data_IF_152445903819
#
_entry.id   IF_152445903819
#
_cell.length_a   1.000
_cell.length_b   1.000
_cell.length_c   1.000
_cell.angle_alpha   90.00
_cell.angle_beta   90.00
_cell.angle_gamma   90.00
#
_symmetry.space_group_name_H-M   'P 1'
#
loop_
_entity.id
_entity.type
_entity.pdbx_description
1 polymer ?
#
# COMPACT_ATOMS: atom_id res chain seq x y z
N UNK A 1 -7.14 27.36 37.26
CA UNK A 1 -7.66 26.95 35.74
C UNK A 1 -6.66 26.04 35.27
N UNK A 2 -6.70 24.94 34.88
CA UNK A 2 -6.20 24.10 34.19
C UNK A 2 -6.55 24.33 32.78
N UNK A 3 -5.09 24.43 31.81
CA UNK A 3 -5.19 24.55 30.58
C UNK A 3 -5.35 23.11 30.41
N UNK A 4 -6.65 22.89 29.18
CA UNK A 4 -6.81 21.79 28.41
C UNK A 4 -5.38 21.35 27.90
N UNK A 5 -5.37 20.17 27.86
CA UNK A 5 -3.50 20.02 26.78
C UNK A 5 -4.04 20.41 24.99
N UNK A 6 -3.23 21.45 24.32
CA UNK A 6 -3.54 21.09 23.40
C UNK A 6 -4.15 19.86 22.53
N UNK A 7 -4.88 20.16 21.51
CA UNK A 7 -5.22 19.05 20.80
C UNK A 7 -4.08 19.59 19.56
N UNK A 8 -2.54 18.94 19.62
CA UNK A 8 -1.87 19.34 18.89
C UNK A 8 -1.56 18.21 17.79
N UNK A 9 -2.80 18.18 16.75
CA UNK A 9 -2.40 17.54 15.30
C UNK A 9 -1.25 17.76 14.51
N UNK A 10 -1.05 16.47 14.35
CA UNK A 10 0.64 16.56 13.20
C UNK A 10 0.58 16.61 11.98
N UNK A 11 0.58 17.82 11.87
CA UNK A 11 0.17 17.75 10.22
C UNK A 11 0.81 16.61 8.77
N UNK A 12 0.82 16.34 8.27
CA UNK A 12 1.44 15.46 7.30
C UNK A 12 0.99 15.59 5.69
N UNK A 13 2.26 15.36 5.40
CA UNK A 13 2.23 15.62 3.43
C UNK A 13 1.86 14.54 2.53
N UNK A 14 1.06 14.56 1.85
CA UNK A 14 0.42 13.62 0.88
C UNK A 14 1.57 13.57 0.10
N UNK A 15 2.30 12.15 -0.05
CA UNK A 15 3.07 11.83 -1.35
C UNK A 15 2.77 12.29 -3.05
N UNK A 16 1.19 12.02 -2.80
CA UNK A 16 0.55 12.54 -4.11
C UNK A 16 1.09 14.09 -4.40
N UNK A 17 1.35 15.01 -3.62
CA UNK A 17 0.97 16.12 -3.49
C UNK A 17 -0.32 17.04 -4.06
N UNK A 18 -1.52 16.26 -3.72
CA UNK A 18 -2.71 16.17 -4.23
C UNK A 18 -2.93 16.56 -5.16
N UNK A 19 -2.47 16.23 -6.11
CA UNK A 19 -2.61 16.47 -7.43
C UNK A 19 -3.62 15.12 -8.00
N UNK A 20 -3.92 14.27 -8.00
CA UNK A 20 -4.78 13.33 -7.76
C UNK A 20 -6.33 13.49 -7.15
N UNK A 21 -6.63 14.51 -6.48
CA UNK A 21 -7.67 14.92 -5.85
C UNK A 21 -8.32 15.90 -6.18
N UNK A 22 -9.85 16.37 -6.60
CA UNK A 22 -10.28 17.36 -6.92
C UNK A 22 -10.30 18.85 -6.19
N UNK A 23 -10.00 18.38 -4.71
CA UNK A 23 -9.46 19.48 -3.71
C UNK A 23 -8.41 20.24 -4.18
N UNK A 24 -7.15 19.51 -4.74
CA UNK A 24 -5.75 19.64 -4.71
C UNK A 24 -4.98 19.55 -3.16
N UNK A 25 -5.69 19.34 -2.17
CA UNK A 25 -5.27 19.53 -0.61
C UNK A 25 -4.53 17.98 -0.78
N UNK A 26 -3.11 19.40 -0.29
CA UNK A 26 -1.91 18.27 -0.36
C UNK A 26 -1.18 17.57 1.21
N UNK A 27 -2.17 18.15 2.17
CA UNK A 27 -2.04 18.20 3.37
C UNK A 27 -2.78 17.47 4.44
N UNK A 28 -2.40 16.53 5.17
CA UNK A 28 -3.98 16.42 6.29
C UNK A 28 -3.29 16.63 8.18
N UNK A 29 -4.43 16.43 9.00
CA UNK A 29 -3.97 16.59 10.15
C UNK A 29 -3.86 15.01 10.78
N UNK A 30 -3.20 14.73 11.27
CA UNK A 30 -2.60 13.12 12.18
C UNK A 30 -3.16 13.51 13.42
N UNK A 31 -3.81 12.31 14.33
CA UNK A 31 -3.33 12.50 15.88
C UNK A 31 -2.80 10.90 16.53
N UNK A 32 -2.13 11.13 17.25
CA UNK A 32 -1.36 9.84 17.82
C UNK A 32 -3.22 8.75 18.06
N UNK A 33 -2.25 7.31 18.10
CA UNK A 33 -2.82 5.99 18.71
C UNK A 33 -3.29 6.20 20.28
N UNK A 34 -4.40 5.71 20.56
CA UNK A 34 -4.61 5.62 21.91
C UNK A 34 -5.49 4.43 22.37
N UNK A 35 -5.17 4.07 23.41
CA UNK A 35 -5.33 2.44 23.52
C UNK A 35 -6.68 1.77 22.98
N UNK A 36 -7.48 2.66 22.41
CA UNK A 36 -8.91 1.87 21.89
C UNK A 36 -8.27 1.50 20.50
N UNK A 37 -7.61 2.48 19.75
CA UNK A 37 -7.16 1.98 18.52
C UNK A 37 -6.00 0.89 18.15
N UNK A 38 -5.15 0.82 19.55
CA UNK A 38 -4.29 -0.24 19.78
C UNK A 38 -4.84 -1.48 19.98
N UNK A 39 -6.23 -1.37 20.78
CA UNK A 39 -6.79 -2.96 20.83
C UNK A 39 -7.30 -3.35 19.31
N UNK A 40 -7.91 -2.11 18.16
CA UNK A 40 -8.70 -2.66 17.33
C UNK A 40 -7.36 -3.17 16.61
N UNK A 41 -5.70 -2.57 16.05
CA UNK A 41 -4.55 -3.25 15.22
C UNK A 41 -4.11 -4.36 16.49
N UNK A 42 -4.56 -4.39 17.46
CA UNK A 42 -3.72 -5.62 18.09
C UNK A 42 -4.49 -6.71 17.79
N UNK A 43 -5.99 -7.02 17.28
CA UNK A 43 -6.74 -8.13 17.23
C UNK A 43 -7.35 -8.34 15.41
N UNK A 44 -6.55 -7.21 14.46
CA UNK A 44 -6.00 -7.24 13.31
C UNK A 44 -5.17 -8.70 12.73
N UNK A 45 -5.84 -9.41 11.99
CA UNK A 45 -5.25 -10.25 11.11
C UNK A 45 -4.77 -10.24 9.92
N UNK A 46 -3.93 -10.53 9.18
CA UNK A 46 -3.59 -10.25 7.54
C UNK A 46 -4.66 -10.19 6.93
N UNK A 47 -5.64 -10.86 6.78
CA UNK A 47 -6.98 -10.83 5.93
C UNK A 47 -7.66 -9.51 6.15
N UNK A 48 -7.94 -8.66 7.94
CA UNK A 48 -8.39 -7.73 8.07
C UNK A 48 -7.77 -6.66 8.18
N UNK A 49 -6.69 -6.51 8.21
CA UNK A 49 -5.57 -5.31 8.60
C UNK A 49 -5.93 -4.36 7.64
N UNK A 50 -5.97 -4.55 6.42
CA UNK A 50 -6.35 -3.34 5.43
C UNK A 50 -7.74 -3.02 5.87
N UNK A 51 -8.85 -3.53 5.93
CA UNK A 51 -10.11 -2.68 6.90
C UNK A 51 -9.78 -2.38 8.12
N UNK A 52 -9.39 -2.75 9.21
CA UNK A 52 -8.59 -1.78 10.45
C UNK A 52 -8.23 -0.49 10.16
N UNK A 53 -7.20 -0.88 9.30
CA UNK A 53 -6.18 -0.21 9.16
C UNK A 53 -6.90 1.40 9.04
N UNK A 54 -7.67 1.32 7.46
CA UNK A 54 -8.67 2.35 7.43
C UNK A 54 -9.62 2.81 8.37
N UNK A 55 -10.32 2.11 9.24
CA UNK A 55 -10.99 2.39 10.59
C UNK A 55 -10.41 3.18 11.29
N UNK A 56 -8.98 2.85 12.09
CA UNK A 56 -8.55 3.84 12.36
C UNK A 56 -7.77 5.04 11.97
N UNK A 57 -7.22 5.09 10.37
CA UNK A 57 -6.90 6.17 9.80
C UNK A 57 -8.13 7.50 9.82
N UNK A 58 -9.65 6.78 9.88
CA UNK A 58 -10.92 7.63 9.55
C UNK A 58 -10.69 8.48 10.81
N UNK A 59 -10.55 7.76 12.00
CA UNK A 59 -11.12 8.26 13.53
C UNK A 59 -10.09 9.11 13.62
N UNK A 60 -7.96 9.08 13.35
CA UNK A 60 -7.35 9.71 13.48
C UNK A 60 -6.61 11.10 12.48
N UNK A 61 -7.69 10.89 11.19
CA UNK A 61 -7.27 12.04 9.98
C UNK A 61 -7.73 13.14 10.09
N UNK A 62 -7.62 14.13 10.21
CA UNK A 62 -8.63 15.08 9.66
C UNK A 62 -8.12 15.77 8.60
N UNK A 63 -9.17 17.24 8.15
CA UNK A 63 -8.88 17.65 6.89
C UNK A 63 -8.32 16.84 5.59
N UNK A 64 -9.13 15.94 5.49
CA UNK A 64 -9.06 14.65 4.68
C UNK A 64 -9.24 15.98 2.79
N UNK A 65 -8.23 14.92 1.30
CA UNK A 65 -8.51 15.45 0.70
C UNK A 65 -9.61 15.68 -0.10
N UNK A 66 -10.57 14.56 0.43
CA UNK A 66 -11.99 13.31 -0.17
C UNK A 66 -13.08 13.71 0.60
N UNK A 67 -14.29 13.43 0.17
CA UNK A 67 -15.91 13.12 1.06
C UNK A 67 -15.57 11.89 1.82
N UNK A 68 -15.29 10.71 1.00
CA UNK A 68 -15.68 9.60 0.79
C UNK A 68 -13.70 8.73 0.98
N UNK A 69 -13.50 8.13 2.55
CA UNK A 69 -11.97 7.27 2.68
C UNK A 69 -12.07 6.48 1.61
N UNK A 70 -12.89 5.61 1.14
CA UNK A 70 -13.00 4.69 -0.12
C UNK A 70 -12.05 5.33 -1.50
N UNK A 71 -12.25 7.30 -1.26
CA UNK A 71 -11.28 8.09 -3.05
C UNK A 71 -10.42 8.41 -2.30
N UNK A 72 -9.21 7.95 -1.30
CA UNK A 72 -8.36 8.31 -0.98
C UNK A 72 -7.77 7.05 -1.88
N UNK A 73 -6.27 7.97 -2.25
CA UNK A 73 -4.84 7.13 -3.47
C UNK A 73 -4.31 6.04 -2.37
N UNK A 74 -4.17 5.12 -2.39
CA UNK A 74 -3.46 3.57 -1.94
C UNK A 74 -2.52 3.93 -0.94
N UNK A 75 -1.09 4.75 -1.89
CA UNK A 75 -0.81 5.34 -1.55
C UNK A 75 0.00 6.44 -0.60
N UNK A 76 -1.05 7.36 -0.31
CA UNK A 76 -1.14 8.03 0.41
C UNK A 76 -2.35 7.58 1.57
N UNK A 77 -2.43 6.29 1.45
CA UNK A 77 -3.28 5.91 2.68
C UNK A 77 -2.09 5.26 3.65
N UNK A 78 -1.04 4.26 2.83
CA UNK A 78 0.23 3.57 3.13
C UNK A 78 0.89 4.85 3.67
N UNK A 79 1.23 5.96 3.28
CA UNK A 79 2.05 6.59 3.66
C UNK A 79 1.50 7.33 5.48
N UNK A 80 0.22 7.43 5.27
CA UNK A 80 -0.56 7.86 6.30
C UNK A 80 -0.07 6.63 7.51
N UNK A 81 -0.38 5.82 7.55
CA UNK A 81 -0.16 4.44 8.59
C UNK A 81 1.59 4.40 8.95
N UNK A 82 2.65 4.75 7.91
CA UNK A 82 3.88 5.20 8.43
C UNK A 82 4.27 6.68 8.67
N UNK A 83 3.63 7.42 8.76
CA UNK A 83 3.30 8.62 9.66
C UNK A 83 2.55 8.46 11.12
N UNK A 84 1.69 7.54 11.29
CA UNK A 84 0.97 7.07 12.00
C UNK A 84 1.96 6.88 12.87
N UNK A 85 2.65 5.40 12.55
CA UNK A 85 3.73 4.85 13.27
C UNK A 85 4.71 5.88 13.98
N UNK A 86 5.28 6.32 13.37
CA UNK A 86 6.05 7.63 13.77
C UNK A 86 5.83 8.08 14.68
N UNK A 87 4.82 8.59 14.65
CA UNK A 87 3.93 10.12 15.75
C UNK A 87 4.02 9.03 16.82
N UNK A 88 3.33 8.12 16.91
CA UNK A 88 2.57 7.54 17.86
C UNK A 88 3.83 6.36 18.79
N UNK A 89 4.80 6.18 17.90
CA UNK A 89 6.48 5.25 18.41
C UNK A 89 7.39 5.95 18.06
N UNK A 90 7.59 6.82 18.44
CA UNK A 90 8.76 7.88 17.84
C UNK A 90 10.34 7.19 18.05
N UNK A 91 10.94 7.04 17.09
CA UNK A 91 12.18 6.26 17.40
C UNK A 91 12.05 4.81 17.64
N UNK A 92 11.43 4.47 17.64
CA UNK A 92 10.79 2.43 17.93
C UNK A 92 11.41 2.02 16.16
N UNK A 93 12.55 1.26 16.31
CA UNK A 93 12.41 0.62 14.58
C UNK A 93 11.47 -0.44 14.59
N UNK A 94 11.06 -0.76 13.15
CA UNK A 94 10.18 -1.54 12.53
C UNK A 94 11.00 -3.13 12.53
N UNK A 95 10.82 -3.81 13.32
CA UNK A 95 11.58 -5.20 13.51
C UNK A 95 10.94 -6.73 12.91
N UNK A 96 11.26 -7.04 12.02
CA UNK A 96 10.73 -8.39 11.71
C UNK A 96 11.44 -9.22 10.77
N UNK A 97 11.42 -10.58 10.77
CA UNK A 97 12.34 -12.09 10.75
C UNK A 97 11.76 -12.39 9.37
N UNK A 98 12.79 -12.52 8.69
CA UNK A 98 12.61 -12.66 6.99
C UNK A 98 13.84 -14.64 6.71
N UNK A 99 12.94 -15.42 6.39
CA UNK A 99 13.58 -16.18 6.09
C UNK A 99 14.41 -16.54 5.08
N UNK A 100 15.75 -16.73 4.58
CA UNK A 100 16.20 -16.53 3.49
C UNK A 100 15.90 -18.04 2.89
N UNK A 101 15.32 -17.85 1.37
CA UNK A 101 15.28 -18.08 0.72
C UNK A 101 15.89 -19.54 0.09
N UNK A 102 17.85 -19.22 0.17
CA UNK A 102 18.41 -19.60 -0.48
C UNK A 102 18.87 -20.86 0.52
N UNK A 103 19.33 -20.20 1.97
CA UNK A 103 19.77 -21.21 3.39
C UNK A 103 19.06 -21.42 4.31
N UNK A 104 17.93 -20.82 4.10
CA UNK A 104 17.18 -20.99 5.15
C UNK A 104 17.26 -20.70 6.27
N UNK A 105 17.90 -19.41 6.70
CA UNK A 105 18.53 -18.20 7.67
C UNK A 105 17.63 -17.67 8.39
N UNK A 106 17.22 -17.61 9.31
CA UNK A 106 16.25 -16.65 9.82
C UNK A 106 17.21 -15.31 10.10
N UNK A 107 16.40 -14.51 9.38
CA UNK A 107 17.06 -12.44 9.24
C UNK A 107 16.50 -12.26 10.30
N UNK A 108 17.04 -11.17 11.58
CA UNK A 108 16.18 -10.02 12.16
C UNK A 108 16.53 -8.59 11.36
N UNK A 109 15.89 -8.49 10.91
CA UNK A 109 15.60 -7.01 10.41
C UNK A 109 15.25 -5.82 11.34
N UNK A 110 15.57 -4.33 11.39
CA UNK A 110 15.31 -3.49 11.67
C UNK A 110 15.45 -2.14 11.07
N UNK A 111 13.85 -1.40 10.45
CA UNK A 111 13.85 -0.53 9.72
C UNK A 111 13.26 0.73 10.85
N UNK A 112 14.23 1.67 10.56
CA UNK A 112 14.23 3.52 10.90
C UNK A 112 12.91 3.79 10.02
N UNK A 113 11.59 3.97 10.38
CA UNK A 113 10.89 4.25 9.13
C UNK A 113 11.03 5.20 8.77
N UNK A 114 11.83 6.47 9.13
CA UNK A 114 12.03 7.81 9.02
C UNK A 114 13.21 7.63 8.02
N UNK A 115 14.03 6.80 8.22
CA UNK A 115 15.30 6.92 7.29
C UNK A 115 15.42 5.82 6.53
N UNK A 116 14.92 4.89 6.72
CA UNK A 116 15.05 3.36 5.89
C UNK A 116 14.17 3.43 4.95
N UNK A 117 13.02 4.11 5.14
CA UNK A 117 12.16 3.88 4.07
C UNK A 117 11.70 5.25 3.07
N UNK A 118 11.58 4.84 1.82
CA UNK A 118 11.95 6.11 0.77
C UNK A 118 9.89 6.31 0.71
N UNK A 119 9.80 7.57 0.37
CA UNK A 119 8.50 8.09 -0.17
C UNK A 119 8.40 8.46 -1.58
N UNK A 120 7.88 7.76 -2.41
CA UNK A 120 7.83 8.15 -4.06
C UNK A 120 6.88 9.41 -3.91
N UNK A 121 7.20 10.79 -4.49
CA UNK A 121 6.31 11.31 -4.39
C UNK A 121 5.40 11.17 -5.98
N UNK A 122 3.95 12.21 -6.12
CA UNK A 122 3.52 11.86 -7.20
C UNK A 122 3.66 12.93 -8.52
N UNK A 123 3.93 12.27 -9.58
CA UNK A 123 4.52 12.99 -10.95
C UNK A 123 3.30 14.34 -11.01
N UNK A 124 3.55 15.10 -12.09
CA UNK A 124 2.61 16.42 -12.77
C UNK A 124 1.75 15.77 -13.33
N UNK A 125 2.18 14.57 -13.64
CA UNK A 125 0.96 13.81 -14.41
C UNK A 125 -0.34 13.86 -13.94
N UNK A 126 -1.77 14.57 -14.63
CA UNK A 126 -2.53 14.71 -14.53
C UNK A 126 -3.42 12.94 -14.62
N UNK A 127 -4.56 12.35 -13.81
CA UNK A 127 -5.01 11.42 -13.60
C UNK A 127 -6.69 11.97 -15.04
N UNK A 128 -7.11 10.87 -15.41
CA UNK A 128 -5.87 9.66 -16.30
C UNK A 128 -5.15 10.01 -17.13
N UNK A 129 -3.79 9.39 -16.98
CA UNK A 129 -2.34 9.68 -17.97
C UNK A 129 -2.96 8.38 -19.13
N UNK A 130 -2.22 8.64 -19.88
CA UNK A 130 -2.68 7.56 -21.48
C UNK A 130 -1.01 6.67 -21.79
N UNK A 131 -1.38 6.02 -22.28
CA UNK A 131 -0.43 4.52 -22.39
C UNK A 131 -0.71 4.30 -23.85
N UNK A 132 0.53 3.79 -24.85
CA UNK A 132 0.33 3.38 -26.18
C UNK A 132 0.78 1.88 -25.64
N UNK A 133 -0.59 0.72 -26.15
CA UNK A 133 0.63 -1.03 -26.15
C UNK A 133 1.05 -1.15 -27.00
N UNK A 134 2.57 -1.96 -27.34
CA UNK A 134 3.06 -2.11 -28.35
C UNK A 134 3.19 -3.49 -29.03
N UNK A 135 2.45 -3.70 -28.75
CA UNK A 135 1.84 -5.39 -29.31
C UNK A 135 0.67 -4.68 -30.04
N UNK A 136 -0.49 -4.92 -29.39
CA UNK A 136 -2.22 -4.10 -29.94
C UNK A 136 -2.64 -3.11 -30.69
N UNK A 137 -1.39 -2.04 -30.21
CA UNK A 137 -1.37 -0.63 -30.82
C UNK A 137 -3.04 0.13 -30.21
N UNK A 138 -3.11 -0.15 -29.08
CA UNK A 138 -4.14 0.33 -28.30
C UNK A 138 -3.51 1.53 -27.33
N UNK A 139 -4.52 2.99 -27.24
CA UNK A 139 -4.38 3.73 -26.35
C UNK A 139 -5.19 2.95 -25.23
N UNK A 140 -4.90 3.13 -23.86
CA UNK A 140 -4.91 3.07 -22.75
C UNK A 140 -5.29 4.20 -21.68
N UNK A 141 -6.22 4.65 -21.16
CA UNK A 141 -6.68 5.56 -19.67
C UNK A 141 -6.32 5.10 -18.61
N UNK A 142 -5.35 5.34 -18.14
CA UNK A 142 -5.27 4.75 -16.77
C UNK A 142 -5.40 5.49 -15.23
N UNK A 143 -5.50 5.36 -14.30
CA UNK A 143 -6.09 6.02 -12.96
C UNK A 143 -4.62 4.88 -11.83
N UNK A 144 -4.72 5.37 -10.69
CA UNK A 144 -4.26 4.63 -9.65
C UNK A 144 -5.01 4.10 -8.78
N UNK A 145 -4.85 3.06 -7.94
CA UNK A 145 -6.21 2.82 -7.13
C UNK A 145 -6.16 3.21 -6.16
N UNK A 146 -7.51 3.32 -6.12
CA UNK A 146 -8.04 4.01 -4.24
C UNK A 146 -8.42 3.29 -3.65
N UNK A 147 -8.82 3.33 -2.37
CA UNK A 147 -9.40 2.34 -1.05
C UNK A 147 -10.33 1.72 -1.70
N UNK A 148 -11.25 2.48 -1.96
CA UNK A 148 -12.12 1.39 -2.22
C UNK A 148 -12.11 -0.12 -3.09
N UNK A 149 -11.25 0.26 -4.31
CA UNK A 149 -10.37 -0.64 -5.08
C UNK A 149 -9.71 -1.63 -4.19
N UNK A 150 -8.96 -1.48 -3.63
CA UNK A 150 -7.81 -2.64 -2.42
C UNK A 150 -8.93 -3.42 -1.51
N UNK A 151 -10.22 -3.12 -1.56
CA UNK A 151 -10.93 -3.74 -0.57
C UNK A 151 -11.83 -4.80 -1.52
N UNK A 152 -12.49 -3.92 -2.84
CA UNK A 152 -12.94 -5.00 -3.53
C UNK A 152 -11.92 -5.55 -4.53
N UNK A 153 -10.60 -5.54 -4.59
CA UNK A 153 -9.51 -6.45 -4.87
C UNK A 153 -9.69 -7.59 -3.28
N UNK A 154 -9.65 -7.29 -2.37
CA UNK A 154 -9.33 -8.34 -1.27
C UNK A 154 -10.56 -9.48 -1.67
N UNK A 155 -11.54 -8.59 -1.78
CA UNK A 155 -12.87 -9.30 -1.71
C UNK A 155 -12.71 -10.44 -3.40
N UNK A 156 -12.09 -10.08 -4.52
CA UNK A 156 -12.08 -10.50 -5.69
C UNK A 156 -11.07 -11.67 -5.90
N UNK A 157 -9.98 -11.13 -5.41
CA UNK A 157 -9.33 -11.98 -4.70
C UNK A 157 -9.02 -13.36 -4.27
N UNK A 158 -9.96 -13.19 -2.91
CA UNK A 158 -10.73 -14.25 -1.79
C UNK A 158 -11.94 -15.45 -2.52
N UNK A 159 -12.59 -14.83 -3.45
CA UNK A 159 -13.35 -15.33 -4.20
C UNK A 159 -12.59 -16.23 -5.48
N UNK A 160 -11.91 -15.80 -5.99
CA UNK A 160 -11.12 -16.48 -7.44
C UNK A 160 -10.31 -17.46 -6.52
N UNK A 161 -9.25 -17.48 -6.00
CA UNK A 161 -8.81 -18.86 -5.34
C UNK A 161 -9.37 -20.15 -4.65
N UNK A 162 -11.06 -19.32 -4.50
CA UNK A 162 -11.68 -20.45 -3.85
C UNK A 162 -12.45 -21.26 -5.16
N UNK A 163 -12.74 -20.45 -6.13
CA UNK A 163 -13.60 -20.53 -7.64
C UNK A 163 -12.34 -21.18 -7.95
N UNK A 164 -11.25 -20.79 -8.68
CA UNK A 164 -10.34 -21.42 -9.38
C UNK A 164 -8.94 -21.59 -8.74
N UNK A 165 -9.03 -22.42 -7.82
CA UNK A 165 -7.90 -22.79 -7.07
C UNK A 165 -6.35 -23.07 -8.23
N UNK A 166 -5.46 -22.73 -8.36
CA UNK A 166 -4.17 -22.99 -8.75
C UNK A 166 -3.80 -21.89 -9.95
N UNK A 167 -4.76 -21.36 -10.16
CA UNK A 167 -5.06 -20.35 -11.96
C UNK A 167 -4.01 -18.91 -11.39
N UNK A 168 -2.82 -19.29 -11.12
CA UNK A 168 -2.12 -17.83 -10.63
C UNK A 168 -2.41 -17.16 -9.75
N UNK A 169 -1.58 -15.79 -9.32
CA UNK A 169 -2.19 -15.05 -8.72
C UNK A 169 -3.24 -14.02 -8.79
N UNK A 170 -4.63 -13.78 -8.78
CA UNK A 170 -5.50 -12.92 -9.18
C UNK A 170 -5.51 -11.31 -8.89
N UNK A 171 -4.80 -11.05 -7.82
CA UNK A 171 -4.33 -9.96 -7.19
C UNK A 171 -3.29 -8.86 -8.30
N UNK A 172 -2.66 -9.81 -9.52
CA UNK A 172 -1.64 -9.23 -10.18
C UNK A 172 -2.59 -8.51 -11.37
N UNK A 173 -3.07 -9.43 -12.39
CA UNK A 173 -4.46 -8.80 -13.02
C UNK A 173 -4.94 -7.91 -12.67
N UNK A 174 -5.79 -8.22 -11.54
CA UNK A 174 -7.05 -7.21 -10.98
C UNK A 174 -6.76 -5.74 -10.79
N UNK A 175 -5.12 -5.69 -10.00
CA UNK A 175 -4.55 -4.55 -10.11
C UNK A 175 -4.19 -3.65 -11.53
N UNK A 176 -3.71 -4.23 -12.33
CA UNK A 176 -3.88 -3.70 -14.28
C UNK A 176 -5.00 -3.20 -13.80
N UNK A 177 -5.94 -4.81 -14.44
CA UNK A 177 -6.87 -3.74 -14.76
C UNK A 177 -8.47 -2.59 -14.13
N UNK A 178 -7.87 -2.75 -12.89
CA UNK A 178 -8.52 -1.85 -11.66
C UNK A 178 -8.47 -0.42 -12.34
N UNK A 179 -6.50 -0.34 -12.53
CA UNK A 179 -6.35 1.36 -13.31
C UNK A 179 -6.98 1.69 -15.13
N UNK A 180 -7.44 0.69 -15.74
CA UNK A 180 -7.98 0.79 -16.75
C UNK A 180 -9.65 1.70 -16.56
N UNK A 181 -9.66 2.74 -17.26
CA UNK A 181 -10.67 3.61 -17.34
C UNK A 181 -11.29 3.83 -18.75
N UNK A 182 -10.26 3.74 -19.76
CA UNK A 182 -10.78 3.50 -21.27
C UNK A 182 -9.75 2.56 -22.07
N UNK A 183 -10.06 2.43 -23.09
CA UNK A 183 -9.49 1.78 -24.27
C UNK A 183 -9.81 2.50 -25.75
N UNK A 184 -9.19 3.00 -26.16
CA UNK A 184 -9.29 4.00 -27.84
C UNK A 184 -10.42 4.66 -27.61
N UNK A 185 -10.43 5.37 -26.22
CA UNK A 185 -11.73 7.03 -26.02
C UNK A 185 -12.50 6.28 -25.52
N UNK A 186 -12.90 4.99 -25.14
CA UNK A 186 -14.35 4.48 -24.81
C UNK A 186 -14.06 3.72 -23.78
N UNK A 187 -14.72 4.15 -22.63
CA UNK A 187 -14.87 3.73 -20.82
C UNK A 187 -15.07 2.39 -20.78
N UNK A 188 -14.36 1.48 -20.42
CA UNK A 188 -14.26 0.21 -19.94
C UNK A 188 -14.90 -0.05 -18.55
N UNK A 189 -15.75 -1.03 -18.30
CA UNK A 189 -16.50 -1.85 -16.84
C UNK A 189 -15.14 -2.53 -16.40
N UNK A 190 -14.86 -3.03 -15.27
CA UNK A 190 -13.84 -3.44 -14.92
C UNK A 190 -13.75 -4.97 -15.12
N UNK A 191 -14.89 -5.72 -15.65
CA UNK A 191 -15.46 -7.10 -16.42
C UNK A 191 -14.41 -7.08 -17.79
N UNK A 192 -14.99 -6.16 -18.35
CA UNK A 192 -14.40 -5.74 -19.72
C UNK A 192 -12.76 -5.43 -19.63
N UNK A 193 -12.39 -4.84 -19.00
CA UNK A 193 -11.05 -4.98 -18.43
C UNK A 193 -10.04 -5.81 -18.28
N UNK A 194 -10.79 -6.75 -17.26
CA UNK A 194 -10.29 -8.15 -16.71
C UNK A 194 -10.21 -8.89 -18.00
N UNK A 195 -10.94 -8.81 -18.84
CA UNK A 195 -10.95 -9.78 -19.55
C UNK A 195 -9.71 -9.71 -20.67
N UNK A 196 -9.84 -8.11 -20.85
CA UNK A 196 -8.73 -7.42 -21.59
C UNK A 196 -7.14 -8.00 -21.41
N UNK A 197 -6.78 -7.62 -20.13
CA UNK A 197 -5.37 -7.93 -19.63
C UNK A 197 -5.54 -9.61 -19.92
N UNK A 198 -6.32 -10.34 -19.62
CA UNK A 198 -6.14 -12.00 -19.57
C UNK A 198 -6.14 -12.74 -20.76
N UNK A 199 -6.26 -11.80 -21.87
CA UNK A 199 -6.48 -12.21 -23.40
C UNK A 199 -5.40 -11.33 -24.08
N UNK A 200 -5.22 -10.64 -23.09
CA UNK A 200 -4.17 -9.63 -23.98
C UNK A 200 -2.52 -9.87 -23.92
N UNK A 201 -1.96 -9.75 -24.94
CA UNK A 201 -0.27 -10.08 -24.96
C UNK A 201 0.55 -9.60 -23.49
N UNK A 202 1.49 -10.46 -23.34
CA UNK A 202 2.11 -9.91 -22.02
C UNK A 202 2.74 -9.16 -22.10
N UNK A 203 3.78 -8.57 -23.36
CA UNK A 203 4.29 -7.14 -23.43
C UNK A 203 3.60 -5.85 -23.02
N UNK A 204 1.87 -6.29 -23.88
CA UNK A 204 0.72 -5.08 -23.04
C UNK A 204 0.78 -5.19 -21.97
N UNK A 205 0.73 -5.98 -20.79
CA UNK A 205 0.51 -6.07 -20.00
C UNK A 205 1.51 -5.39 -19.01
N UNK A 206 2.98 -5.83 -19.34
CA UNK A 206 4.18 -5.30 -18.94
C UNK A 206 4.22 -3.31 -18.80
N UNK A 207 3.26 -2.99 -20.24
CA UNK A 207 4.02 -1.99 -20.49
C UNK A 207 2.39 -1.05 -19.34
N UNK A 208 1.57 -1.72 -19.20
CA UNK A 208 0.50 -1.13 -18.46
C UNK A 208 1.14 -0.85 -17.02
N UNK A 209 1.62 -2.27 -16.63
CA UNK A 209 2.08 -2.43 -15.42
C UNK A 209 3.32 -1.22 -15.56
N UNK A 210 4.09 -1.38 -15.91
CA UNK A 210 5.51 0.06 -15.86
C UNK A 210 4.60 1.46 -15.86
N UNK A 211 3.86 1.40 -16.60
CA UNK A 211 3.15 3.08 -16.61
C UNK A 211 2.57 2.80 -15.28
N UNK A 212 1.91 2.36 -14.41
CA UNK A 212 1.30 2.44 -13.31
C UNK A 212 1.98 2.97 -12.42
N UNK A 213 3.38 2.16 -12.46
CA UNK A 213 4.75 2.28 -11.37
C UNK A 213 5.06 3.04 -11.37
N UNK A 214 5.17 3.87 -12.67
CA UNK A 214 6.10 5.17 -12.69
C UNK A 214 5.03 6.04 -12.39
N UNK A 215 3.95 6.25 -12.46
CA UNK A 215 2.94 7.06 -11.39
C UNK A 215 2.70 6.84 -9.69
N UNK A 216 3.34 5.92 -9.48
CA UNK A 216 2.55 5.07 -8.37
C UNK A 216 3.57 6.03 -7.07
N UNK A 217 2.37 6.18 -5.81
CA UNK A 217 3.18 7.11 -4.68
C UNK A 217 2.87 7.01 -3.63
N UNK A 218 3.64 7.13 -2.67
CA UNK A 218 3.68 6.34 -1.46
C UNK A 218 4.84 5.65 -1.09
N UNK A 219 5.12 4.66 -0.28
CA UNK A 219 6.29 4.17 0.54
C UNK A 219 6.78 3.16 -0.26
N UNK A 220 7.92 3.13 -0.35
CA UNK A 220 8.59 1.58 -0.76
C UNK A 220 8.21 0.86 -0.23
N UNK A 221 7.33 -0.43 -0.34
CA UNK A 221 7.40 -1.56 0.61
C UNK A 221 8.60 -3.02 -0.09
N UNK A 222 8.90 -2.76 -0.92
CA UNK A 222 9.78 -3.87 -1.23
C UNK A 222 11.39 -3.48 -0.95
N UNK A 223 11.79 -3.85 -0.37
CA UNK A 223 13.46 -3.38 0.85
C UNK A 223 14.47 -4.69 -0.29
N UNK A 224 15.22 -3.85 -0.46
CA UNK A 224 16.54 -4.96 -0.73
C UNK A 224 17.28 -5.57 0.55
N UNK A 225 17.13 -6.96 0.60
CA UNK A 225 17.66 -7.55 1.76
C UNK A 225 19.19 -8.62 1.51
N UNK A 226 19.76 -8.40 2.27
CA UNK A 226 21.37 -9.49 2.11
C UNK A 226 21.45 -10.07 3.68
N UNK A 227 21.50 -11.67 3.32
CA UNK A 227 21.68 -12.50 3.71
C UNK A 227 22.68 -12.97 5.25
N UNK A 228 22.49 -12.52 6.38
CA UNK A 228 23.79 -12.25 6.91
C UNK A 228 24.73 -13.62 7.29
N UNK A 229 24.18 -14.97 6.81
CA UNK A 229 24.69 -16.19 6.71
C UNK A 229 25.10 -16.23 5.55
N UNK A 230 24.29 -16.63 4.50
CA UNK A 230 25.06 -16.59 3.16
C UNK A 230 25.05 -15.45 1.63
N UNK A 231 24.85 -14.64 2.32
CA UNK A 231 25.40 -13.33 1.79
C UNK A 231 24.32 -13.39 -0.13
N UNK A 232 23.56 -13.84 -0.17
CA UNK A 232 22.97 -13.91 -0.75
C UNK A 232 21.88 -12.85 -0.90
N UNK A 233 21.44 -11.91 -1.69
CA UNK A 233 20.34 -10.67 -2.08
C UNK A 233 19.13 -11.14 -2.41
N UNK A 234 18.17 -10.97 -1.92
CA UNK A 234 17.07 -10.47 -2.65
C UNK A 234 15.98 -9.31 -2.26
N UNK A 235 15.28 -9.10 -2.76
CA UNK A 235 14.05 -7.97 -2.42
C UNK A 235 12.68 -8.59 -1.68
N UNK A 236 12.21 -8.20 -0.25
CA UNK A 236 11.48 -8.85 0.18
C UNK A 236 10.69 -7.79 0.39
N UNK A 237 9.13 -7.60 0.27
CA UNK A 237 8.10 -6.94 0.71
C UNK A 237 8.32 -6.96 2.06
N UNK A 238 8.04 -6.00 2.70
CA UNK A 238 7.63 -5.70 4.12
C UNK A 238 6.63 -5.74 4.73
N UNK A 239 6.75 -7.23 5.58
CA UNK A 239 5.18 -7.56 6.29
C UNK A 239 4.60 -5.98 6.71
N UNK A 240 3.02 -5.73 6.14
CA UNK A 240 2.44 -4.83 7.23
C UNK A 240 1.76 -5.57 7.62
N UNK A 241 1.32 -5.80 8.99
CA UNK A 241 0.35 -6.43 10.13
C UNK A 241 0.06 -5.88 10.85
N UNK A 242 -0.13 -6.19 12.37
CA UNK A 242 -0.23 -5.77 13.80
C UNK A 242 0.68 -5.85 14.15
N UNK A 243 1.72 -6.21 13.83
CA UNK A 243 3.00 -6.05 14.34
C UNK A 243 3.78 -5.06 13.97
N UNK A 244 3.47 -4.44 13.17
CA UNK A 244 3.96 -2.55 12.36
C UNK A 244 3.39 -1.72 13.55
N UNK A 245 2.23 -1.99 14.46
CA UNK A 245 2.18 -1.55 15.80
C UNK A 245 2.58 -1.80 16.84
N UNK A 246 3.28 -2.98 16.86
CA UNK A 246 3.84 -3.34 18.14
C UNK A 246 5.04 -3.51 17.90
N UNK A 247 5.73 -2.52 18.60
CA UNK A 247 7.46 -2.10 18.89
C UNK A 247 8.01 -3.07 20.10
N UNK A 248 8.83 -4.24 19.58
CA UNK A 248 9.73 -5.18 20.02
C UNK A 248 8.89 -6.68 20.55
N UNK A 249 7.75 -6.98 19.65
CA UNK A 249 7.09 -7.97 19.86
C UNK A 249 7.80 -9.21 19.31
N UNK A 250 9.26 -8.99 18.14
CA UNK A 250 9.70 -9.66 17.18
C UNK A 250 10.25 -11.02 18.76
N UNK A 251 9.82 -12.02 18.65
CA UNK A 251 9.75 -13.43 19.71
C UNK A 251 11.39 -13.72 19.26
N UNK A 252 12.16 -13.57 20.51
CA UNK A 252 13.23 -14.33 20.68
C UNK A 252 13.34 -15.53 20.82
N UNK A 253 13.52 -16.22 19.57
CA UNK A 253 12.96 -17.79 19.47
C UNK A 253 14.08 -18.21 20.25
N UNK A 254 13.83 -18.15 21.51
CA UNK A 254 14.65 -19.05 22.74
C UNK A 254 14.54 -20.54 21.96
N UNK A 255 16.61 -20.67 21.29
CA UNK A 255 16.55 -21.64 21.04
C UNK A 255 16.33 -22.70 22.20
N UNK A 256 15.81 -24.04 21.95
CA UNK A 256 15.68 -25.19 22.50
C UNK A 256 16.72 -25.48 22.47
N UNK A 257 17.91 -25.70 23.48
CA UNK A 257 18.68 -26.21 23.83
C UNK A 257 18.51 -28.08 24.19
#
# INVERSE_FOLDING_TARGET
MSESPATNGYPADLPSGGRYYESGKSRVVLTHIRGGQEALLADANPQTFPEVTDQVLQQLVSDLPVEDWGDMLIGDKYALLFYLREISYPGKPYSFDVTCPRCNFDNALNFDIKKDIDMREGTEAPEPFTVDLPMSGKTVALRLMRVRDEREMTRFVRKERRENPGQGDPGYLYSIARGIQAVDGESVELDVALKFVKEGAAMDNTELKDCLDDHDVGPELEVEFNCQSCKGYWHQMMPLGADFFRPGSTKRRRSKR
#
